data_IF_716221918220
#
_entry.id   IF_716221918220
#
_cell.length_a   1.000
_cell.length_b   1.000
_cell.length_c   1.000
_cell.angle_alpha   90.00
_cell.angle_beta   90.00
_cell.angle_gamma   90.00
#
_symmetry.space_group_name_H-M   'P 1'
#
loop_
_entity.id
_entity.type
_entity.pdbx_description
1 polymer ?
#
# COMPACT_ATOMS: atom_id res chain seq x y z
N UNK A 1 3.60 -8.08 34.80
CA UNK A 1 3.29 -9.14 34.39
C UNK A 1 4.44 -9.38 34.12
N UNK A 2 5.09 -11.06 33.97
CA UNK A 2 5.62 -11.60 32.99
C UNK A 2 5.61 -12.37 32.14
N UNK A 3 5.88 -11.88 30.77
CA UNK A 3 5.48 -12.31 29.79
C UNK A 3 5.92 -13.72 28.97
N UNK A 4 5.55 -14.72 29.32
CA UNK A 4 6.27 -16.07 28.87
C UNK A 4 7.04 -15.87 27.41
N UNK A 5 8.14 -16.42 27.31
CA UNK A 5 8.95 -16.35 26.02
C UNK A 5 8.31 -16.91 24.78
N UNK A 6 7.45 -17.70 24.97
CA UNK A 6 6.55 -18.59 23.78
C UNK A 6 5.52 -17.57 22.84
N UNK A 7 5.15 -16.91 24.01
CA UNK A 7 4.08 -15.38 23.88
C UNK A 7 4.57 -14.62 22.88
N UNK A 8 6.05 -14.29 23.44
CA UNK A 8 6.88 -13.27 23.05
C UNK A 8 7.10 -13.57 21.58
N UNK A 9 7.77 -14.69 21.58
CA UNK A 9 8.29 -15.13 20.29
C UNK A 9 7.21 -15.24 18.84
N UNK A 10 5.71 -15.87 19.24
CA UNK A 10 4.72 -15.80 18.86
C UNK A 10 4.17 -14.25 18.12
N UNK A 11 4.59 -13.58 18.96
CA UNK A 11 4.43 -12.01 18.75
C UNK A 11 5.47 -11.17 17.86
N UNK A 12 6.39 -11.86 18.12
CA UNK A 12 8.11 -11.53 17.51
C UNK A 12 7.53 -11.74 15.67
N UNK A 13 7.55 -12.97 15.54
CA UNK A 13 6.80 -13.64 14.13
C UNK A 13 5.79 -12.68 13.54
N UNK A 14 4.80 -12.67 14.39
CA UNK A 14 3.23 -11.75 13.93
C UNK A 14 3.72 -10.56 13.28
N UNK A 15 4.53 -9.66 14.45
CA UNK A 15 5.42 -8.18 13.84
C UNK A 15 6.05 -7.95 12.69
N UNK A 16 7.55 -8.72 13.13
CA UNK A 16 8.21 -8.47 12.12
C UNK A 16 7.53 -9.05 10.06
N UNK A 17 6.48 -10.07 10.25
CA UNK A 17 5.86 -11.00 8.82
C UNK A 17 5.50 -9.19 8.30
N UNK A 18 4.80 -8.86 9.42
CA UNK A 18 3.54 -7.57 9.17
C UNK A 18 4.41 -6.55 8.59
N UNK A 19 5.47 -6.26 9.57
CA UNK A 19 6.55 -5.07 9.15
C UNK A 19 6.72 -5.34 7.60
N UNK A 20 7.71 -6.62 7.26
CA UNK A 20 8.24 -6.96 5.96
C UNK A 20 7.10 -7.08 5.12
N UNK A 21 5.75 -7.57 4.95
CA UNK A 21 4.53 -7.08 4.10
C UNK A 21 4.42 -5.41 4.04
N UNK A 22 4.42 -4.52 4.76
CA UNK A 22 4.31 -3.38 4.71
C UNK A 22 5.52 -2.71 3.88
N UNK A 23 6.62 -3.18 3.78
CA UNK A 23 8.20 -2.77 3.57
C UNK A 23 7.94 -3.53 1.93
N UNK A 24 7.79 -4.68 1.79
CA UNK A 24 7.26 -4.87 0.15
C UNK A 24 6.38 -4.21 -0.66
N UNK A 25 5.35 -3.85 0.10
CA UNK A 25 4.46 -3.17 -0.20
C UNK A 25 4.58 -1.59 -1.36
N UNK A 26 5.96 -1.04 -0.39
CA UNK A 26 6.20 0.37 -0.55
C UNK A 26 7.13 0.30 -1.40
N UNK A 27 8.37 -0.86 -1.24
CA UNK A 27 9.05 -1.20 -2.63
C UNK A 27 8.06 -1.36 -3.87
N UNK A 28 7.39 -2.41 -3.86
CA UNK A 28 6.29 -2.16 -5.36
C UNK A 28 5.80 -1.04 -5.24
N UNK A 29 5.28 -0.38 -5.08
CA UNK A 29 4.94 1.09 -4.70
C UNK A 29 5.78 1.92 -5.62
N UNK A 30 6.95 1.98 -4.70
CA UNK A 30 7.73 2.89 -5.16
C UNK A 30 8.11 2.67 -6.80
N UNK A 31 8.79 0.91 -6.84
CA UNK A 31 9.05 0.47 -8.71
C UNK A 31 7.69 1.11 -9.60
N UNK A 32 6.27 0.82 -9.13
CA UNK A 32 5.24 0.71 -9.92
C UNK A 32 5.25 2.73 -10.10
N UNK A 33 5.15 3.56 -9.46
CA UNK A 33 5.44 5.10 -9.51
C UNK A 33 6.23 5.56 -10.56
N UNK A 34 7.59 4.84 -10.13
CA UNK A 34 8.63 5.25 -11.12
C UNK A 34 8.31 4.93 -12.73
N UNK A 35 7.74 3.38 -13.05
CA UNK A 35 7.25 3.08 -14.33
C UNK A 35 6.31 3.96 -14.61
N UNK A 36 5.27 3.86 -14.04
CA UNK A 36 3.91 5.28 -14.26
C UNK A 36 4.32 6.52 -14.96
N UNK A 37 5.82 7.17 -14.07
CA UNK A 37 6.59 8.28 -14.71
C UNK A 37 7.13 7.93 -16.34
N UNK A 38 7.85 6.73 -16.27
CA UNK A 38 8.64 6.31 -17.81
C UNK A 38 7.14 6.34 -18.67
N UNK A 39 6.18 5.73 -18.18
CA UNK A 39 5.18 5.57 -19.39
C UNK A 39 4.59 6.68 -19.91
N UNK A 40 3.96 7.45 -18.53
CA UNK A 40 3.47 9.16 -18.83
C UNK A 40 4.64 9.95 -19.58
N UNK A 41 5.80 10.08 -19.91
CA UNK A 41 6.87 10.93 -20.49
C UNK A 41 6.95 10.22 -22.07
N UNK A 42 6.61 8.56 -21.44
CA UNK A 42 6.79 8.37 -23.13
C UNK A 42 5.43 8.32 -23.97
N UNK A 43 4.34 8.88 -23.09
CA UNK A 43 2.85 8.76 -23.83
C UNK A 43 3.09 10.38 -24.60
N UNK A 44 3.53 11.24 -23.84
CA UNK A 44 3.55 12.70 -23.77
C UNK A 44 4.49 12.91 -25.46
N UNK A 45 5.64 12.03 -25.60
CA UNK A 45 6.64 11.95 -26.35
C UNK A 45 5.93 11.19 -27.59
N UNK A 46 5.01 10.39 -27.93
CA UNK A 46 4.36 9.90 -28.60
C UNK A 46 2.73 10.58 -29.16
N UNK A 47 2.48 10.86 -28.40
CA UNK A 47 1.03 12.25 -28.67
C UNK A 47 1.87 13.42 -29.47
N UNK A 48 2.95 14.03 -28.85
CA UNK A 48 3.31 14.84 -29.85
C UNK A 48 4.33 14.48 -30.79
N UNK A 49 4.70 13.46 -31.26
CA UNK A 49 4.92 13.29 -32.48
C UNK A 49 4.03 12.75 -33.29
N UNK A 50 3.19 11.98 -32.67
CA UNK A 50 1.27 11.45 -33.55
C UNK A 50 1.35 13.15 -34.02
N UNK A 51 0.61 13.95 -33.09
CA UNK A 51 0.11 15.59 -33.99
C UNK A 51 1.10 16.03 -34.26
N UNK A 52 2.29 15.89 -34.50
CA UNK A 52 3.06 17.07 -35.73
C UNK A 52 3.13 16.52 -37.02
N UNK A 53 2.64 14.73 -37.12
CA UNK A 53 2.41 14.01 -38.31
C UNK A 53 1.30 15.22 -39.10
N UNK A 54 1.65 15.24 -40.46
CA UNK A 54 0.43 15.97 -41.78
C UNK A 54 -0.67 14.40 -41.40
N UNK A 55 -1.73 14.98 -42.09
CA UNK A 55 -2.46 14.53 -42.04
C UNK A 55 -2.59 12.77 -43.07
N UNK A 56 -1.83 13.44 -44.13
CA UNK A 56 -1.23 12.33 -45.30
C UNK A 56 -0.36 11.12 -44.62
N UNK A 57 0.45 11.88 -43.98
CA UNK A 57 1.31 11.04 -42.81
C UNK A 57 0.74 9.81 -41.88
N UNK A 58 -0.26 10.14 -41.45
CA UNK A 58 -1.27 9.73 -40.62
C UNK A 58 -1.69 8.57 -41.23
N UNK A 59 -2.33 9.06 -42.16
CA UNK A 59 -3.11 7.99 -43.09
C UNK A 59 -2.59 6.93 -43.27
N UNK A 60 -1.21 7.23 -44.06
CA UNK A 60 0.14 6.16 -44.55
C UNK A 60 0.35 5.15 -43.40
N UNK A 61 0.44 6.14 -42.05
CA UNK A 61 0.87 4.90 -40.96
C UNK A 61 -0.66 4.35 -40.36
N UNK A 62 -1.66 4.58 -40.34
CA UNK A 62 -3.24 3.80 -40.35
C UNK A 62 -2.87 2.81 -41.12
N UNK A 63 -2.70 3.47 -42.61
CA UNK A 63 -3.18 1.95 -43.52
C UNK A 63 -2.09 0.81 -43.15
N UNK A 64 -0.71 0.95 -42.74
CA UNK A 64 0.54 0.31 -42.43
C UNK A 64 -0.08 -0.34 -41.46
N UNK A 65 -0.51 -0.22 -40.20
CA UNK A 65 -0.51 -0.57 -39.21
C UNK A 65 -2.04 -1.76 -39.64
N UNK A 66 -2.93 -1.15 -40.75
CA UNK A 66 -4.15 -2.42 -41.16
C UNK A 66 -3.51 -3.48 -41.73
N UNK A 67 -1.97 -3.34 -42.63
CA UNK A 67 -1.75 -4.15 -43.23
C UNK A 67 -0.31 -4.96 -42.29
N UNK A 68 -0.26 -4.62 -41.22
CA UNK A 68 1.38 -5.20 -40.83
C UNK A 68 0.40 -6.14 -39.31
N UNK A 69 1.14 -7.38 -39.68
CA UNK A 69 0.36 -8.62 -38.56
C UNK A 69 0.87 -8.12 -37.14
N UNK A 70 0.00 -7.92 -36.12
CA UNK A 70 0.24 -7.77 -35.14
C UNK A 70 0.06 -6.08 -34.65
N UNK A 71 0.04 -5.18 -35.62
CA UNK A 71 0.20 -4.01 -35.48
C UNK A 71 -1.35 -3.49 -34.68
N UNK A 72 -1.56 -2.31 -34.37
CA UNK A 72 -2.71 -1.97 -33.77
C UNK A 72 -2.78 -0.27 -34.12
N UNK A 73 -3.63 0.23 -34.05
CA UNK A 73 -3.86 1.73 -34.55
C UNK A 73 -3.20 2.25 -33.48
N UNK A 74 -2.41 3.48 -33.98
CA UNK A 74 -1.93 4.01 -32.97
C UNK A 74 -2.64 5.15 -32.06
N UNK A 75 -3.57 5.83 -32.34
CA UNK A 75 -4.26 6.15 -31.55
C UNK A 75 -5.40 5.21 -30.16
N UNK A 76 -5.78 3.85 -30.60
CA UNK A 76 -5.91 3.32 -29.47
C UNK A 76 -4.88 2.39 -28.90
N UNK A 77 -3.02 2.74 -29.35
CA UNK A 77 -2.29 2.29 -28.43
C UNK A 77 -2.02 3.20 -27.30
N UNK A 78 -2.07 5.06 -28.19
CA UNK A 78 -2.04 6.29 -27.04
C UNK A 78 -2.74 6.26 -25.98
N UNK A 79 -4.00 5.75 -26.23
CA UNK A 79 -5.33 5.79 -25.20
C UNK A 79 -4.75 4.63 -24.32
N UNK A 80 -4.40 3.50 -24.88
CA UNK A 80 -4.33 2.67 -23.42
C UNK A 80 -3.10 2.92 -22.96
N UNK A 81 -1.85 3.82 -23.33
CA UNK A 81 -0.92 4.24 -22.09
C UNK A 81 -1.48 5.32 -21.67
N UNK A 82 -2.63 6.70 -22.06
CA UNK A 82 -3.02 7.20 -20.92
C UNK A 82 -3.83 6.48 -19.69
N UNK A 83 -4.83 5.42 -20.27
CA UNK A 83 -5.37 5.06 -19.32
C UNK A 83 -4.48 4.33 -18.39
N UNK A 84 -3.29 3.71 -18.88
CA UNK A 84 -2.36 2.52 -18.34
C UNK A 84 -1.81 3.64 -17.02
N UNK A 85 -1.40 5.16 -17.13
CA UNK A 85 -1.12 6.17 -16.40
C UNK A 85 -2.38 6.63 -15.60
N UNK A 86 -3.65 6.41 -15.76
CA UNK A 86 -4.43 7.25 -15.27
C UNK A 86 -5.22 6.17 -14.32
N UNK A 87 -5.46 5.03 -14.56
CA UNK A 87 -5.92 3.66 -13.54
C UNK A 87 -4.89 2.72 -13.28
N UNK A 88 -3.51 2.95 -13.06
CA UNK A 88 -2.71 2.43 -12.21
C UNK A 88 -2.68 3.14 -11.09
N UNK A 89 -4.18 3.58 -9.97
CA UNK A 89 -4.43 4.01 -8.70
C UNK A 89 -3.90 2.83 -8.21
N UNK A 90 -2.75 2.24 -7.68
CA UNK A 90 -3.13 1.99 -6.02
C UNK A 90 -3.06 3.08 -5.06
N UNK A 91 -4.39 3.21 -4.42
CA UNK A 91 -4.26 4.08 -3.51
C UNK A 91 -2.90 3.75 -2.44
N UNK A 92 -2.46 4.39 -2.46
CA UNK A 92 -1.43 4.82 -1.49
C UNK A 92 -2.05 3.89 -0.90
N UNK A 93 -0.99 2.97 -0.40
CA UNK A 93 -0.98 1.69 0.77
C UNK A 93 -1.33 2.71 1.91
N UNK A 94 -2.69 3.14 2.58
CA UNK A 94 -2.53 4.57 3.04
C UNK A 94 -1.13 5.37 3.37
N UNK A 95 -2.02 6.70 2.66
CA UNK A 95 -0.58 7.66 2.82
C UNK A 95 -0.73 7.80 4.39
N UNK A 96 0.38 8.18 4.51
CA UNK A 96 1.06 8.10 5.95
C UNK A 96 -0.23 8.64 7.08
N UNK A 97 -0.98 8.25 7.19
CA UNK A 97 -2.32 8.72 8.32
C UNK A 97 -1.65 9.59 9.37
N UNK A 98 -1.35 10.71 9.31
CA UNK A 98 -0.09 10.96 10.41
C UNK A 98 -0.32 10.34 12.05
N UNK A 99 -0.07 9.64 12.49
CA UNK A 99 0.62 8.88 13.67
C UNK A 99 2.00 9.26 13.61
N UNK A 100 2.53 10.52 14.18
CA UNK A 100 4.09 10.51 14.31
C UNK A 100 4.82 9.61 14.95
N UNK A 101 3.85 8.32 15.67
CA UNK A 101 4.62 7.62 16.91
C UNK A 101 6.15 6.80 15.68
N UNK A 102 5.72 6.31 14.51
CA UNK A 102 6.64 5.65 13.70
C UNK A 102 6.24 4.22 14.06
N UNK A 103 5.21 4.07 14.92
CA UNK A 103 4.80 2.22 14.79
C UNK A 103 3.49 2.17 14.33
N UNK A 104 3.86 0.98 13.35
CA UNK A 104 2.41 0.54 12.51
C UNK A 104 1.28 -0.30 13.56
N UNK A 105 0.47 0.24 13.10
CA UNK A 105 -0.96 0.00 14.08
C UNK A 105 -1.14 -1.48 13.42
N UNK A 106 -0.93 -1.74 12.18
CA UNK A 106 -1.41 -2.95 11.55
C UNK A 106 -0.35 -4.52 12.14
N UNK A 107 0.75 -3.82 12.22
CA UNK A 107 1.99 -4.73 13.34
C UNK A 107 1.11 -5.04 14.64
N UNK A 108 0.44 -4.72 15.41
CA UNK A 108 0.20 -4.09 17.04
C UNK A 108 -1.67 -5.05 16.70
N UNK A 109 -2.28 -4.89 15.32
CA UNK A 109 -3.40 -5.35 15.25
C UNK A 109 -2.98 -7.53 14.36
N UNK A 110 -1.69 -7.31 13.73
CA UNK A 110 -1.35 -8.46 13.33
C UNK A 110 -1.00 -8.74 14.97
N UNK A 111 -0.09 -8.93 15.81
CA UNK A 111 -0.08 -9.28 17.12
C UNK A 111 -1.63 -10.21 18.09
N UNK A 112 -2.29 -8.52 17.99
CA UNK A 112 -3.21 -9.20 19.03
C UNK A 112 -4.02 -10.28 18.24
N UNK A 113 -4.29 -10.39 16.84
CA UNK A 113 -4.89 -11.62 15.99
C UNK A 113 -4.00 -12.51 16.77
N UNK A 114 -2.50 -12.72 16.53
CA UNK A 114 -2.01 -13.88 17.23
C UNK A 114 -2.09 -14.28 17.85
N UNK A 115 -2.10 -13.26 19.39
CA UNK A 115 -2.47 -14.36 20.70
C UNK A 115 -4.23 -14.23 21.07
N UNK A 116 -4.76 -13.87 19.87
CA UNK A 116 -6.63 -14.07 20.00
C UNK A 116 -6.56 -13.32 21.31
N UNK A 117 -6.41 -11.63 21.07
CA UNK A 117 -6.73 -11.11 21.87
C UNK A 117 -7.91 -10.21 21.10
N UNK A 118 -9.60 -9.94 21.41
CA UNK A 118 -10.49 -9.30 21.04
C UNK A 118 -10.10 -8.06 21.33
N UNK A 119 -10.67 -7.52 20.12
CA UNK A 119 -11.48 -6.23 19.78
C UNK A 119 -12.67 -5.94 20.79
N UNK A 120 -12.30 -5.52 21.65
CA UNK A 120 -13.69 -4.81 22.64
C UNK A 120 -13.80 -3.45 21.84
N UNK A 121 -15.58 -3.43 21.68
CA UNK A 121 -15.63 -1.92 20.61
C UNK A 121 -15.26 -0.39 21.70
N UNK A 122 -15.18 0.27 20.51
CA UNK A 122 -14.98 1.87 21.14
C UNK A 122 -15.10 2.20 22.70
N UNK A 123 -14.56 1.62 23.65
CA UNK A 123 -14.77 1.54 25.28
C UNK A 123 -13.86 2.90 25.18
N UNK A 124 -14.62 4.38 25.63
CA UNK A 124 -13.71 5.07 26.05
C UNK A 124 -13.02 5.48 27.50
N UNK A 125 -12.85 4.58 27.90
CA UNK A 125 -12.72 4.13 29.58
C UNK A 125 -11.50 4.69 30.03
N UNK A 126 -11.12 5.41 31.29
CA UNK A 126 -9.58 5.75 31.60
C UNK A 126 -8.81 4.89 31.65
N UNK A 127 -8.94 3.64 32.20
CA UNK A 127 -8.48 2.66 32.48
C UNK A 127 -8.61 1.40 31.52
N UNK A 128 -6.84 1.18 30.51
CA UNK A 128 -7.21 0.13 29.83
C UNK A 128 -7.74 -0.96 30.57
N UNK A 129 -8.34 -2.02 29.24
CA UNK A 129 -9.03 -3.31 29.80
C UNK A 129 -7.67 -4.50 30.11
N UNK A 130 -7.99 -5.47 30.85
CA UNK A 130 -7.04 -6.17 30.72
C UNK A 130 -6.11 -6.97 29.16
N UNK A 131 -6.50 -6.86 28.73
CA UNK A 131 -6.35 -7.47 27.22
C UNK A 131 -5.56 -6.35 26.53
N UNK A 132 -5.98 -5.06 26.63
CA UNK A 132 -5.30 -4.29 26.21
C UNK A 132 -3.92 -4.26 26.88
N UNK A 133 -4.03 -3.90 28.13
CA UNK A 133 -2.73 -3.88 28.87
C UNK A 133 -1.91 -5.06 28.98
N UNK A 134 -2.41 -6.31 28.48
CA UNK A 134 -1.55 -7.08 28.28
C UNK A 134 -0.79 -7.41 26.44
N UNK A 135 -1.97 -6.63 25.72
CA UNK A 135 -1.40 -6.28 24.43
C UNK A 135 0.20 -5.64 24.31
N UNK A 136 -0.35 -4.28 25.24
CA UNK A 136 0.72 -3.04 25.56
C UNK A 136 1.63 -3.35 25.52
N UNK A 137 1.45 -4.07 27.17
CA UNK A 137 3.13 -4.74 27.60
C UNK A 137 3.34 -5.88 26.26
N UNK A 138 3.47 -7.05 25.77
CA UNK A 138 3.57 -7.49 24.65
C UNK A 138 4.41 -6.30 23.81
N UNK A 139 3.52 -5.55 22.59
CA UNK A 139 3.86 -4.60 22.08
C UNK A 139 4.80 -3.33 22.23
N UNK A 140 5.07 -3.43 23.96
CA UNK A 140 6.09 -2.77 24.49
C UNK A 140 7.68 -3.16 24.33
N UNK A 141 7.48 -4.41 24.58
CA UNK A 141 8.48 -5.41 24.56
C UNK A 141 9.11 -5.68 22.91
N UNK A 142 8.68 -5.39 22.03
CA UNK A 142 8.92 -5.37 20.34
C UNK A 142 9.36 -3.84 19.99
N UNK A 143 8.83 -2.81 20.06
CA UNK A 143 9.04 -1.57 20.40
C UNK A 143 8.30 -0.60 21.38
N UNK A 144 9.54 -0.31 22.37
CA UNK A 144 9.14 0.23 23.26
C UNK A 144 8.82 2.01 23.23
N UNK A 145 8.38 2.56 21.73
CA UNK A 145 7.48 3.68 21.46
C UNK A 145 5.77 3.30 21.29
N UNK A 146 5.52 2.04 21.51
CA UNK A 146 4.19 1.78 21.65
C UNK A 146 3.43 2.50 22.67
N UNK A 147 2.77 2.93 22.62
CA UNK A 147 1.62 3.92 23.29
C UNK A 147 0.05 2.80 23.71
N UNK A 148 -0.49 3.23 24.87
CA UNK A 148 -1.59 2.70 25.08
C UNK A 148 -2.68 2.91 23.88
N UNK A 149 -2.70 4.50 23.52
CA UNK A 149 -3.15 5.37 22.45
C UNK A 149 -2.95 4.36 21.07
N UNK A 150 -1.90 4.16 20.66
CA UNK A 150 -1.57 3.35 19.75
C UNK A 150 -2.65 1.73 19.66
N UNK A 151 -2.64 1.22 20.82
CA UNK A 151 -3.21 -0.16 21.27
C UNK A 151 -4.96 -0.02 21.12
N UNK A 152 -5.46 1.21 21.44
CA UNK A 152 -6.86 1.05 21.71
C UNK A 152 -7.15 1.67 20.00
N UNK A 153 -6.12 2.36 19.33
CA UNK A 153 -6.42 2.72 17.44
C UNK A 153 -6.61 1.17 16.77
N UNK A 154 -5.20 0.33 17.24
CA UNK A 154 -5.57 -0.11 16.64
C UNK A 154 -6.94 -1.91 17.01
N UNK A 155 -7.05 -1.54 17.95
CA UNK A 155 -8.09 -2.71 18.13
C UNK A 155 -9.41 -1.91 17.94
N UNK A 156 -10.22 -0.75 17.44
CA UNK A 156 -11.17 0.25 17.31
C UNK A 156 -11.68 -0.76 15.82
N UNK A 157 -12.66 -1.47 16.39
CA UNK A 157 -13.51 -1.81 14.86
C UNK A 157 -13.78 -0.79 14.25
N UNK A 158 -12.95 -0.40 13.23
CA UNK A 158 -13.59 0.29 11.78
C UNK A 158 -14.92 -0.52 11.58
N UNK A 159 -16.50 0.23 11.68
CA UNK A 159 -17.56 0.53 10.50
C UNK A 159 -17.55 0.44 9.63
#
# INVERSE_FOLDING_TARGET
MSIDDATLAKARAAWDACLQQEREAQEAQQRLTAARKEVATFHRRMTAAWENLSEEARAQVAWTAQHTAGAAPVEAALLTLQETVETVLFEVGRKRRGHYSGVSLEAIRAVARALVIRSYGSSQRANPLPDESRLLAVCKALDARVTLRNVRNALKTRK
#
